data_IF_313288374685
#
_entry.id   IF_313288374685
#
_cell.length_a   1.000
_cell.length_b   1.000
_cell.length_c   1.000
_cell.angle_alpha   90.00
_cell.angle_beta   90.00
_cell.angle_gamma   90.00
#
_symmetry.space_group_name_H-M   'P 1'
#
loop_
_entity.id
_entity.type
_entity.pdbx_description
1 polymer ?
#
# COMPACT_ATOMS: atom_id res chain seq x y z
N UNK A 1 41.39 12.58 -15.47
CA UNK A 1 40.28 11.96 -15.78
C UNK A 1 38.94 12.38 -14.88
N UNK A 2 38.12 12.91 -15.73
CA UNK A 2 36.75 13.40 -15.48
C UNK A 2 35.54 11.78 -15.78
N UNK A 3 35.77 11.83 -14.37
CA UNK A 3 34.45 10.46 -14.07
C UNK A 3 33.03 10.88 -13.95
N UNK A 4 32.35 11.08 -15.52
CA UNK A 4 31.05 11.61 -15.98
C UNK A 4 30.37 10.84 -15.44
N UNK A 5 29.78 10.94 -13.95
CA UNK A 5 28.35 9.82 -13.65
C UNK A 5 27.08 10.55 -14.58
N UNK A 6 27.12 9.65 -15.51
CA UNK A 6 25.92 9.85 -16.34
C UNK A 6 24.33 9.46 -15.55
N UNK A 7 23.73 10.06 -14.49
CA UNK A 7 22.62 9.52 -14.37
C UNK A 7 22.06 9.06 -15.06
N UNK A 8 21.32 8.07 -15.25
CA UNK A 8 20.39 7.51 -16.23
C UNK A 8 18.80 7.37 -15.28
N UNK A 9 17.98 8.72 -15.18
CA UNK A 9 17.20 8.18 -14.70
C UNK A 9 15.64 7.32 -15.37
N UNK A 10 16.01 6.15 -14.77
CA UNK A 10 14.67 5.42 -15.48
C UNK A 10 13.35 5.37 -14.64
N UNK A 11 12.83 5.92 -16.34
CA UNK A 11 10.89 6.49 -15.60
C UNK A 11 10.55 4.71 -15.71
N UNK A 12 9.77 4.63 -13.93
CA UNK A 12 9.04 3.16 -13.87
C UNK A 12 7.68 3.94 -14.06
N UNK A 13 7.19 3.03 -14.95
CA UNK A 13 5.60 3.08 -15.59
C UNK A 13 4.96 2.04 -14.57
N UNK A 14 4.14 2.59 -13.88
CA UNK A 14 3.27 1.68 -12.72
C UNK A 14 2.04 1.84 -13.46
N UNK A 15 0.82 0.33 -13.75
CA UNK A 15 -0.34 0.23 -14.38
C UNK A 15 -0.92 -0.49 -13.16
N UNK A 16 -2.01 -0.13 -13.16
CA UNK A 16 -3.37 -1.18 -12.12
C UNK A 16 -4.02 -2.08 -12.85
N UNK A 17 -4.56 -3.28 -12.60
CA UNK A 17 -5.60 -3.77 -13.58
C UNK A 17 -6.45 -4.53 -12.27
N UNK A 18 -7.42 -5.00 -12.71
CA UNK A 18 -8.24 -5.89 -12.43
C UNK A 18 -7.52 -7.27 -11.86
N UNK A 19 -7.25 -7.88 -10.69
CA UNK A 19 -6.08 -9.03 -10.76
C UNK A 19 -6.60 -10.26 -11.26
N UNK A 20 -5.81 -11.11 -11.38
CA UNK A 20 -5.87 -12.43 -11.87
C UNK A 20 -6.75 -13.44 -11.42
N UNK A 21 -7.25 -13.86 -11.75
CA UNK A 21 -8.32 -15.39 -11.00
C UNK A 21 -7.55 -16.24 -10.50
N UNK A 22 -7.42 -16.92 -9.51
CA UNK A 22 -6.80 -18.28 -9.12
C UNK A 22 -5.21 -18.17 -8.52
N UNK A 23 -4.73 -16.58 -8.40
CA UNK A 23 -3.55 -16.73 -7.93
C UNK A 23 -3.38 -17.02 -6.37
N UNK A 24 -1.91 -17.43 -6.39
CA UNK A 24 -1.72 -17.61 -4.67
C UNK A 24 -0.72 -16.08 -4.21
N UNK A 25 -0.54 -15.68 -3.07
CA UNK A 25 0.09 -14.89 -2.00
C UNK A 25 1.25 -15.37 -1.53
N UNK A 26 2.15 -16.35 -1.72
CA UNK A 26 3.18 -16.76 -0.92
C UNK A 26 3.83 -15.71 -0.42
N UNK A 27 4.30 -14.53 -0.69
CA UNK A 27 5.00 -12.96 -0.29
C UNK A 27 4.61 -12.28 0.17
N UNK A 28 4.83 -11.61 1.45
CA UNK A 28 4.24 -10.45 2.37
C UNK A 28 5.22 -9.72 2.53
N UNK A 29 4.78 -8.46 2.31
CA UNK A 29 5.41 -7.25 3.36
C UNK A 29 4.83 -6.48 4.36
N UNK A 30 5.51 -6.17 5.25
CA UNK A 30 4.94 -5.52 6.73
C UNK A 30 5.26 -4.34 6.70
N UNK A 31 4.47 -3.22 7.41
CA UNK A 31 4.39 -2.22 7.48
C UNK A 31 3.92 -1.33 8.56
N UNK A 32 4.45 -1.13 9.88
CA UNK A 32 3.69 0.24 10.65
C UNK A 32 3.44 1.41 9.90
N UNK A 33 1.91 1.72 9.79
CA UNK A 33 1.50 3.45 9.37
C UNK A 33 0.73 3.66 10.19
N UNK A 34 0.89 5.36 9.43
CA UNK A 34 0.04 6.18 10.40
C UNK A 34 -0.81 7.09 9.39
N UNK A 35 -1.65 6.91 9.53
CA UNK A 35 -2.79 7.80 8.59
C UNK A 35 -3.61 8.99 9.72
N UNK A 36 -2.92 9.95 8.96
CA UNK A 36 -4.33 11.19 9.12
C UNK A 36 -5.63 11.00 9.43
N UNK A 37 -5.84 11.30 10.47
CA UNK A 37 -7.84 11.51 10.38
C UNK A 37 -8.24 12.18 9.55
N UNK A 38 -9.57 11.89 8.82
CA UNK A 38 -10.58 12.62 8.21
C UNK A 38 -9.20 12.82 6.40
N UNK A 39 -8.13 12.26 6.44
CA UNK A 39 -7.36 12.88 4.99
C UNK A 39 -7.36 11.69 4.30
N UNK A 40 -7.39 11.62 3.02
CA UNK A 40 -6.74 11.06 2.03
C UNK A 40 -5.25 10.48 1.72
N UNK A 41 -5.33 9.39 2.00
CA UNK A 41 -3.98 8.46 1.75
C UNK A 41 -4.34 7.59 0.60
N UNK A 42 -3.37 7.69 -0.42
CA UNK A 42 -3.16 6.67 -1.77
C UNK A 42 -2.32 5.37 -1.64
N UNK A 43 -2.73 4.36 -1.03
CA UNK A 43 -1.97 3.27 -0.90
C UNK A 43 -2.10 1.93 -2.51
N UNK A 44 -0.80 2.36 -2.89
CA UNK A 44 -1.14 1.30 -4.18
C UNK A 44 -2.23 1.69 -4.74
N UNK A 45 -2.41 2.83 -5.18
CA UNK A 45 -3.24 3.92 -6.27
C UNK A 45 -4.69 3.45 -5.96
N UNK A 46 -4.98 3.07 -4.41
CA UNK A 46 -6.50 2.91 -4.08
C UNK A 46 -6.04 4.32 -2.65
N UNK A 47 -7.49 5.01 -2.83
CA UNK A 47 -8.15 5.89 -2.15
C UNK A 47 -8.49 5.28 -0.69
N UNK A 48 -7.97 5.74 0.09
CA UNK A 48 -8.02 5.33 1.85
C UNK A 48 -7.94 6.61 2.36
N UNK A 49 -9.54 6.87 3.07
CA UNK A 49 -9.68 7.75 4.64
C UNK A 49 -10.11 7.04 5.91
N UNK A 50 -9.31 7.53 6.44
CA UNK A 50 -9.30 6.85 8.28
C UNK A 50 -10.51 7.69 8.84
N UNK A 51 -11.39 6.97 9.35
CA UNK A 51 -12.31 8.14 9.95
C UNK A 51 -12.68 7.49 11.24
N UNK A 52 -12.15 8.68 12.75
CA UNK A 52 -12.90 7.74 13.94
C UNK A 52 -13.54 8.34 14.09
N UNK A 53 -14.99 7.92 14.85
CA UNK A 53 -15.96 8.69 16.06
C UNK A 53 -15.50 8.41 17.36
N UNK A 54 -16.39 8.54 18.42
CA UNK A 54 -16.20 8.26 19.26
C UNK A 54 -15.85 7.10 19.85
N UNK A 55 -16.37 5.77 19.02
CA UNK A 55 -16.29 4.04 19.87
C UNK A 55 -15.99 3.53 17.97
N UNK A 56 -16.14 4.60 17.12
CA UNK A 56 -15.95 3.10 15.82
C UNK A 56 -14.59 4.11 15.06
N UNK A 57 -13.87 3.32 14.62
CA UNK A 57 -12.62 3.38 13.71
C UNK A 57 -13.77 3.08 11.90
N UNK A 58 -13.56 3.84 11.10
CA UNK A 58 -14.16 3.49 9.72
C UNK A 58 -12.82 3.71 8.71
N UNK A 59 -12.89 3.29 7.66
CA UNK A 59 -11.75 2.97 6.15
C UNK A 59 -13.04 3.22 5.19
N UNK A 60 -12.92 4.50 4.46
CA UNK A 60 -13.40 4.73 3.63
C UNK A 60 -12.26 4.11 2.26
N UNK A 61 -12.50 3.20 1.45
CA UNK A 61 -11.48 2.27 0.22
C UNK A 61 -12.51 2.66 -0.88
N UNK A 62 -12.17 3.85 -1.91
CA UNK A 62 -12.54 4.06 -3.30
C UNK A 62 -14.16 4.23 -3.03
N UNK A 63 -14.53 5.19 -2.00
CA UNK A 63 -15.41 5.51 -1.73
C UNK A 63 -16.88 4.93 -0.74
N UNK A 64 -16.38 3.47 -0.44
CA UNK A 64 -17.22 2.52 0.17
C UNK A 64 -16.55 2.62 1.91
N UNK A 65 -17.22 3.00 2.85
CA UNK A 65 -17.38 3.10 3.58
C UNK A 65 -16.87 1.63 5.32
N UNK A 66 -15.89 1.03 5.42
CA UNK A 66 -16.05 0.03 6.15
C UNK A 66 -15.91 0.48 7.68
N UNK A 67 -16.50 -0.09 8.96
CA UNK A 67 -16.01 -0.46 10.16
C UNK A 67 -14.80 -1.26 10.15
N UNK A 68 -13.68 -0.73 11.14
CA UNK A 68 -12.51 -1.32 11.09
C UNK A 68 -12.60 -2.05 12.73
N UNK A 69 -12.83 -3.39 13.16
CA UNK A 69 -12.54 -3.65 14.63
C UNK A 69 -10.92 -3.65 15.08
N UNK A 70 -10.83 -3.43 16.44
CA UNK A 70 -8.88 -3.15 16.86
C UNK A 70 -8.45 -4.66 16.81
N UNK A 71 -7.24 -4.69 16.12
CA UNK A 71 -6.90 -5.92 16.03
C UNK A 71 -7.23 -7.02 14.50
N UNK A 72 -8.55 -6.44 14.25
CA UNK A 72 -9.37 -7.44 12.98
C UNK A 72 -8.36 -6.84 11.56
N UNK A 73 -8.13 -8.42 11.62
CA UNK A 73 -6.83 -7.87 10.09
C UNK A 73 -7.48 -8.36 8.79
N UNK A 74 -8.32 -6.91 8.26
CA UNK A 74 -9.01 -7.16 6.92
C UNK A 74 -8.43 -6.42 5.47
N UNK A 75 -9.09 -7.15 4.32
CA UNK A 75 -8.62 -7.60 3.27
C UNK A 75 -9.30 -5.86 2.63
N UNK A 76 -8.32 -4.71 2.40
CA UNK A 76 -8.67 -3.56 1.80
C UNK A 76 -9.32 -3.63 0.32
N UNK A 77 -8.19 -4.36 -0.47
CA UNK A 77 -8.39 -4.15 -2.08
C UNK A 77 -7.46 -5.68 -2.60
N UNK A 78 -7.28 -5.72 -3.51
CA UNK A 78 -6.84 -7.34 -4.38
C UNK A 78 -6.88 -6.19 -5.49
N UNK A 79 -5.37 -6.51 -6.47
CA UNK A 79 -5.11 -5.90 -7.57
C UNK A 79 -4.36 -6.59 -8.49
N UNK A 80 -3.78 -6.22 -9.48
CA UNK A 80 -2.95 -6.42 -10.47
C UNK A 80 -1.70 -5.43 -10.87
N UNK A 81 -0.82 -5.44 -10.54
CA UNK A 81 0.22 -4.17 -10.51
C UNK A 81 1.45 -4.86 -12.01
N UNK A 82 1.50 -4.17 -13.30
CA UNK A 82 2.19 -4.25 -14.23
C UNK A 82 3.49 -3.09 -14.18
N UNK A 83 4.37 -3.53 -13.85
CA UNK A 83 5.49 -2.28 -13.35
C UNK A 83 6.44 -2.41 -14.53
N UNK A 84 6.71 -1.23 -15.52
CA UNK A 84 7.78 -1.28 -17.17
C UNK A 84 8.67 -0.20 -16.63
N UNK A 85 9.88 -0.57 -17.36
CA UNK A 85 10.91 0.19 -17.42
C UNK A 85 11.60 -0.13 -18.88
N UNK A 86 11.65 1.34 -19.68
CA UNK A 86 12.14 1.25 -20.75
C UNK A 86 11.36 0.55 -21.90
N UNK A 87 10.12 -0.19 -21.24
CA UNK A 87 9.23 -0.66 -22.49
C UNK A 87 9.18 -1.98 -21.98
N UNK A 88 10.07 -2.54 -21.18
CA UNK A 88 10.25 -3.87 -20.57
C UNK A 88 9.73 -4.06 -19.29
N UNK A 89 8.35 -4.99 -19.17
CA UNK A 89 8.22 -5.46 -18.05
C UNK A 89 9.00 -5.86 -16.80
N UNK A 90 9.27 -5.18 -16.18
CA UNK A 90 9.93 -5.92 -15.03
C UNK A 90 9.51 -6.36 -13.77
N UNK A 91 7.89 -5.97 -13.14
CA UNK A 91 7.18 -6.86 -12.38
C UNK A 91 5.81 -6.99 -13.02
N UNK A 92 5.27 -8.42 -12.81
CA UNK A 92 3.86 -8.32 -13.17
C UNK A 92 3.39 -9.29 -11.91
N UNK A 93 2.41 -8.70 -10.94
CA UNK A 93 1.93 -9.90 -10.04
C UNK A 93 0.78 -9.10 -9.46
N UNK A 94 -0.10 -9.77 -8.65
CA UNK A 94 -1.06 -9.63 -8.14
C UNK A 94 -0.91 -9.65 -7.09
N UNK A 95 -1.60 -8.24 -6.08
CA UNK A 95 -1.11 -7.67 -4.59
C UNK A 95 -2.86 -7.52 -4.25
N UNK A 96 -2.45 -7.50 -2.90
CA UNK A 96 -3.62 -7.85 -1.75
C UNK A 96 -2.83 -6.87 -0.76
N UNK A 97 -3.73 -5.71 -0.27
CA UNK A 97 -3.36 -4.93 0.47
C UNK A 97 -4.39 -5.49 2.12
N UNK A 98 -4.13 -6.32 2.78
CA UNK A 98 -4.46 -5.50 4.36
C UNK A 98 -3.93 -4.49 5.50
N UNK A 99 -5.21 -4.22 6.12
CA UNK A 99 -5.06 -3.42 7.29
C UNK A 99 -5.50 -3.88 8.21
N UNK A 100 -4.23 -3.60 9.62
CA UNK A 100 -5.35 -4.63 10.98
C UNK A 100 -5.08 -2.99 11.54
N UNK A 101 -6.35 -2.43 11.96
CA UNK A 101 -6.63 -1.16 13.01
C UNK A 101 -5.78 -1.12 14.56
N UNK A 102 -4.65 -0.95 14.84
CA UNK A 102 -3.93 -0.93 16.02
C UNK A 102 -4.33 0.04 17.09
N UNK A 103 -5.47 0.82 16.45
CA UNK A 103 -5.64 1.81 18.23
C UNK A 103 -5.03 3.37 17.03
N UNK A 104 -5.56 4.27 17.85
CA UNK A 104 -5.04 5.56 17.97
C UNK A 104 -3.86 5.87 18.18
N UNK A 105 -2.67 6.49 17.90
CA UNK A 105 -1.49 6.62 18.10
C UNK A 105 -1.73 8.42 19.21
N UNK A 106 -2.56 8.88 18.43
CA UNK A 106 -2.79 10.89 19.07
C UNK A 106 -4.33 11.06 18.26
N UNK A 107 -5.01 11.92 19.27
CA UNK A 107 -6.11 12.05 18.98
C UNK A 107 -6.27 12.28 17.08
N UNK A 108 -5.34 12.73 16.31
CA UNK A 108 -5.79 12.76 14.88
C UNK A 108 -5.11 11.88 13.70
N UNK A 109 -4.47 11.08 14.34
CA UNK A 109 -3.78 10.09 13.51
C UNK A 109 -3.44 8.64 14.20
N UNK A 110 -4.62 7.45 13.23
CA UNK A 110 -4.53 6.31 13.43
C UNK A 110 -3.12 5.37 13.12
N UNK A 111 -3.28 4.16 14.08
CA UNK A 111 -2.01 3.48 13.62
C UNK A 111 -2.65 2.18 12.90
N UNK A 112 -2.60 1.74 12.06
CA UNK A 112 -2.35 0.38 11.26
C UNK A 112 -1.23 -0.53 10.90
N UNK A 113 -1.51 -1.49 11.40
CA UNK A 113 -0.42 -2.66 10.55
C UNK A 113 -0.68 -3.17 9.59
N UNK A 114 -0.16 -2.95 8.39
CA UNK A 114 -0.49 -3.22 6.55
C UNK A 114 0.46 -3.78 6.17
N UNK A 115 -0.06 -5.04 5.85
CA UNK A 115 0.48 -5.88 4.81
C UNK A 115 0.02 -6.25 3.54
N UNK A 116 1.00 -6.22 2.57
CA UNK A 116 1.29 -6.22 1.37
C UNK A 116 1.89 -7.71 1.19
N UNK A 117 0.79 -8.34 0.86
CA UNK A 117 0.88 -9.86 -0.14
C UNK A 117 0.74 -9.30 -1.70
N UNK A 118 1.74 -10.34 -2.30
CA UNK A 118 1.90 -10.27 -3.79
C UNK A 118 2.34 -12.03 -4.39
N UNK A 119 1.79 -12.22 -5.33
CA UNK A 119 1.70 -13.40 -6.13
C UNK A 119 3.07 -13.54 -6.75
N UNK A 120 3.87 -12.33 -7.14
CA UNK A 120 5.28 -13.13 -7.33
C UNK A 120 6.23 -12.06 -6.51
N UNK A 121 7.57 -12.57 -6.41
CA UNK A 121 8.70 -11.94 -5.76
C UNK A 121 8.94 -10.65 -5.89
N UNK A 122 8.63 -9.62 -5.52
CA UNK A 122 8.89 -8.11 -6.05
C UNK A 122 9.66 -7.45 -5.17
N UNK A 123 10.95 -6.82 -5.81
CA UNK A 123 11.68 -6.13 -5.30
C UNK A 123 11.75 -5.03 -4.46
N UNK A 124 11.70 -5.08 -3.10
CA UNK A 124 11.53 -4.46 -1.88
C UNK A 124 11.24 -2.39 -2.27
N UNK A 125 11.97 -2.02 -2.83
CA UNK A 125 12.27 -0.48 -3.73
C UNK A 125 10.65 -0.15 -4.56
N UNK A 126 10.41 -1.38 -4.99
CA UNK A 126 8.87 -1.59 -5.39
C UNK A 126 7.39 -1.14 -4.94
N UNK A 127 7.72 -2.29 -3.73
CA UNK A 127 6.67 -2.14 -2.81
C UNK A 127 6.77 -0.80 -1.71
N UNK A 128 7.56 -0.08 -1.59
CA UNK A 128 7.76 1.21 -1.12
C UNK A 128 7.09 2.08 -1.81
N UNK A 129 7.52 2.05 -3.13
CA UNK A 129 6.10 3.19 -3.81
C UNK A 129 4.89 3.01 -3.75
N UNK A 130 4.52 1.68 -3.25
CA UNK A 130 3.39 1.53 -2.48
C UNK A 130 2.39 2.53 -1.69
N UNK A 131 3.41 2.94 -0.59
CA UNK A 131 3.05 3.59 0.45
C UNK A 131 3.39 5.11 0.09
N UNK A 132 2.31 6.09 0.26
CA UNK A 132 2.59 7.15 0.05
C UNK A 132 3.60 7.77 1.05
N UNK A 133 4.09 8.75 0.45
CA UNK A 133 5.77 10.00 1.25
C UNK A 133 4.48 10.30 2.22
N UNK A 134 3.81 10.94 2.09
CA UNK A 134 2.87 11.64 3.37
C UNK A 134 2.20 11.00 4.32
N UNK A 135 2.91 9.54 4.93
CA UNK A 135 2.31 9.16 5.59
C UNK A 135 3.67 8.41 6.32
N UNK A 136 3.69 8.33 7.78
CA UNK A 136 5.03 7.98 8.16
C UNK A 136 4.82 6.09 8.20
N UNK A 137 5.75 5.51 7.47
CA UNK A 137 5.60 4.14 7.40
C UNK A 137 7.08 3.60 7.77
N UNK A 138 6.88 2.64 8.67
CA UNK A 138 8.25 1.78 8.99
C UNK A 138 7.98 0.23 8.87
N UNK A 139 8.92 -0.66 8.33
CA UNK A 139 9.09 -1.49 8.23
C UNK A 139 8.28 -2.54 9.68
N UNK A 140 7.65 -3.27 9.66
CA UNK A 140 7.62 -4.46 10.81
C UNK A 140 7.67 -5.56 11.13
#
# INVERSE_FOLDING_TARGET
LLIGVVAVVATLNVVIYPPVDGATYPYTTTYDVWFPLGKAVTVGGIDMVALSTEDEMMIAVDGATEKLEVGENKLISERRAVVKTFGLTVVDTNFQIYLNYRGLSDPRTANFHLAVRTSEQVPQFIVGMLLPRDIQAVPA
#
